data_IF_178401733742
#
_entry.id   IF_178401733742
#
_cell.length_a   1.000
_cell.length_b   1.000
_cell.length_c   1.000
_cell.angle_alpha   90.00
_cell.angle_beta   90.00
_cell.angle_gamma   90.00
#
_symmetry.space_group_name_H-M   'P 1'
#
loop_
_entity.id
_entity.type
_entity.pdbx_description
1 polymer ?
#
# COMPACT_ATOMS: atom_id res chain seq x y z
N UNK A 1 -25.18 -69.13 17.24
CA UNK A 1 -25.20 -68.23 16.67
C UNK A 1 -25.30 -66.67 17.80
N UNK A 2 -23.54 -66.48 17.88
CA UNK A 2 -23.51 -65.44 18.78
C UNK A 2 -23.93 -64.38 18.52
N UNK A 3 -24.43 -63.24 19.28
CA UNK A 3 -24.54 -61.56 18.69
C UNK A 3 -23.79 -61.15 18.89
N UNK A 4 -23.29 -60.19 18.22
CA UNK A 4 -21.86 -59.05 18.23
C UNK A 4 -22.54 -57.93 18.66
N UNK A 5 -21.89 -57.35 19.97
CA UNK A 5 -22.17 -56.08 20.78
C UNK A 5 -21.01 -55.39 20.06
N UNK A 6 -21.37 -54.72 19.21
CA UNK A 6 -20.57 -53.49 19.00
C UNK A 6 -20.34 -52.13 20.11
N UNK A 7 -19.34 -52.48 20.47
CA UNK A 7 -18.86 -51.15 21.25
C UNK A 7 -18.05 -49.73 20.38
N UNK A 8 -19.86 -49.03 20.00
CA UNK A 8 -19.64 -47.56 19.66
C UNK A 8 -18.44 -46.48 20.86
N UNK A 9 -16.97 -46.74 19.50
CA UNK A 9 -16.10 -45.93 20.68
C UNK A 9 -16.99 -44.55 19.82
N UNK A 10 -17.24 -43.76 21.16
CA UNK A 10 -17.62 -42.50 21.28
C UNK A 10 -16.38 -41.63 20.81
N UNK A 11 -16.32 -41.22 19.17
CA UNK A 11 -15.22 -39.93 19.17
C UNK A 11 -15.52 -39.00 19.70
N UNK A 12 -14.62 -38.01 20.40
CA UNK A 12 -15.14 -37.12 21.06
C UNK A 12 -14.85 -36.10 20.12
N UNK A 13 -15.38 -34.92 19.80
CA UNK A 13 -15.35 -33.93 19.11
C UNK A 13 -13.78 -33.13 19.63
N UNK A 14 -12.92 -32.54 18.84
CA UNK A 14 -12.14 -31.78 19.42
C UNK A 14 -12.06 -30.68 20.36
N UNK A 15 -13.16 -30.35 20.15
CA UNK A 15 -13.87 -29.12 21.34
C UNK A 15 -13.50 -29.97 22.50
N UNK A 16 -13.56 -31.36 22.97
CA UNK A 16 -14.09 -31.69 24.55
C UNK A 16 -12.21 -32.20 24.90
N UNK A 17 -11.32 -32.44 24.25
CA UNK A 17 -9.91 -32.35 24.97
C UNK A 17 -9.52 -31.50 25.70
N UNK A 18 -10.20 -31.06 26.88
CA UNK A 18 -9.25 -30.63 28.25
C UNK A 18 -10.14 -29.09 28.19
N UNK A 19 -11.67 -29.20 28.08
CA UNK A 19 -12.60 -27.86 28.22
C UNK A 19 -12.95 -27.86 29.92
N UNK A 20 -13.96 -29.45 30.24
CA UNK A 20 -14.57 -29.69 31.31
C UNK A 20 -13.96 -29.50 32.64
N UNK A 21 -12.84 -29.30 32.92
CA UNK A 21 -11.45 -29.28 34.31
C UNK A 21 -11.44 -28.01 34.38
N UNK A 22 -11.44 -26.80 33.10
CA UNK A 22 -10.85 -25.66 33.69
C UNK A 22 -12.43 -24.37 33.14
N UNK A 23 -13.87 -24.75 32.87
CA UNK A 23 -14.67 -24.26 32.61
C UNK A 23 -14.76 -23.17 33.99
N UNK A 24 -14.69 -23.46 34.79
CA UNK A 24 -14.69 -22.52 36.47
C UNK A 24 -13.51 -21.37 36.34
N UNK A 25 -12.39 -21.87 36.19
CA UNK A 25 -11.17 -21.33 35.94
C UNK A 25 -10.89 -20.42 34.82
N UNK A 26 -11.16 -18.98 34.78
CA UNK A 26 -11.44 -17.66 33.78
C UNK A 26 -9.97 -17.15 33.83
N UNK A 27 -8.96 -17.64 33.86
CA UNK A 27 -7.55 -17.11 34.22
C UNK A 27 -6.82 -18.45 33.56
N UNK A 28 -7.56 -19.62 33.30
CA UNK A 28 -6.22 -20.75 32.20
C UNK A 28 -6.09 -20.00 30.92
N UNK A 29 -4.63 -20.39 30.62
CA UNK A 29 -4.84 -19.69 29.95
C UNK A 29 -4.22 -21.15 28.54
N UNK A 30 -4.25 -21.07 27.24
CA UNK A 30 -4.63 -22.13 26.19
C UNK A 30 -3.77 -21.46 25.03
N UNK A 31 -3.15 -22.50 24.32
CA UNK A 31 -2.00 -21.53 23.58
C UNK A 31 -3.07 -21.67 22.22
N UNK A 32 -2.89 -20.49 21.58
CA UNK A 32 -3.22 -20.26 20.24
C UNK A 32 -3.14 -21.33 19.00
N UNK A 33 -1.78 -21.49 18.67
CA UNK A 33 -1.32 -22.70 17.84
C UNK A 33 -1.83 -23.88 17.83
N UNK A 34 -3.00 -24.58 19.20
CA UNK A 34 -3.16 -25.66 18.50
C UNK A 34 -4.81 -25.47 18.75
N UNK A 35 -5.06 -24.39 17.92
CA UNK A 35 -6.82 -24.25 17.88
C UNK A 35 -7.01 -24.29 16.29
N UNK A 36 -8.04 -24.52 15.53
CA UNK A 36 -8.52 -24.58 14.21
C UNK A 36 -7.74 -23.12 13.47
N UNK A 37 -7.35 -22.91 12.11
CA UNK A 37 -6.83 -21.83 11.64
C UNK A 37 -8.10 -20.63 11.87
N UNK A 38 -9.27 -20.92 11.44
CA UNK A 38 -10.04 -20.09 11.77
C UNK A 38 -10.13 -18.83 13.13
N UNK A 39 -10.03 -20.15 14.25
CA UNK A 39 -9.71 -19.73 15.60
C UNK A 39 -8.31 -18.57 15.55
N UNK A 40 -7.58 -18.77 14.92
CA UNK A 40 -6.31 -18.62 14.99
C UNK A 40 -6.16 -17.82 14.08
N UNK A 41 -6.64 -16.77 13.55
CA UNK A 41 -7.25 -16.15 12.94
C UNK A 41 -7.98 -14.98 13.33
N UNK A 42 -8.78 -15.49 14.56
CA UNK A 42 -9.74 -14.51 14.57
C UNK A 42 -9.15 -14.01 15.88
N UNK A 43 -8.73 -14.84 17.21
CA UNK A 43 -7.92 -14.46 17.72
C UNK A 43 -6.49 -13.40 17.66
N UNK A 44 -5.92 -13.52 16.49
CA UNK A 44 -5.16 -12.18 16.45
C UNK A 44 -6.07 -11.24 15.70
N UNK A 45 -6.96 -11.25 14.85
CA UNK A 45 -8.00 -9.94 14.67
C UNK A 45 -8.30 -9.73 15.75
N UNK A 46 -8.76 -9.95 16.96
CA UNK A 46 -9.35 -9.14 18.23
C UNK A 46 -8.22 -8.57 19.33
N UNK A 47 -6.65 -9.10 18.50
CA UNK A 47 -5.44 -8.70 19.08
C UNK A 47 -5.40 -7.00 18.84
N UNK A 48 -5.30 -6.04 19.68
CA UNK A 48 -5.65 -4.50 19.33
C UNK A 48 -3.69 -4.48 19.37
N UNK A 49 -3.11 -4.05 20.48
CA UNK A 49 -1.65 -4.12 20.28
C UNK A 49 -0.84 -4.70 19.91
N UNK A 50 -0.68 -6.33 19.91
CA UNK A 50 0.11 -7.17 19.52
C UNK A 50 -0.45 -8.55 19.41
N UNK A 51 0.07 -9.47 18.32
CA UNK A 51 -0.23 -10.65 18.65
C UNK A 51 -0.28 -11.33 19.99
N UNK A 52 -1.24 -12.36 19.69
CA UNK A 52 -1.32 -13.29 20.79
C UNK A 52 -0.83 -14.60 20.91
N UNK A 53 -0.64 -15.26 21.77
CA UNK A 53 0.09 -16.89 21.79
C UNK A 53 -0.58 -17.15 22.48
N UNK A 54 -1.45 -16.98 23.84
CA UNK A 54 -2.52 -17.40 24.77
C UNK A 54 -3.66 -17.26 25.06
N UNK A 55 -4.73 -18.04 25.22
CA UNK A 55 -6.25 -16.60 24.93
C UNK A 55 -7.05 -17.75 25.88
N UNK A 56 -7.71 -16.58 27.05
CA UNK A 56 -8.72 -17.70 28.12
C UNK A 56 -9.90 -17.98 27.49
N UNK A 57 -10.49 -19.05 28.71
CA UNK A 57 -11.63 -19.83 27.89
C UNK A 57 -12.68 -18.74 27.48
N UNK A 58 -13.14 -17.86 28.38
CA UNK A 58 -13.95 -17.09 28.09
C UNK A 58 -13.47 -16.02 26.32
N UNK A 59 -12.30 -16.24 26.25
CA UNK A 59 -12.27 -15.45 25.21
C UNK A 59 -12.04 -16.29 24.17
N UNK A 60 -12.00 -17.75 23.90
CA UNK A 60 -11.95 -18.61 23.11
C UNK A 60 -13.86 -18.98 22.85
N UNK A 61 -14.22 -18.40 24.13
CA UNK A 61 -16.06 -18.58 23.67
C UNK A 61 -16.23 -17.39 22.75
N UNK A 62 -15.48 -16.53 23.08
CA UNK A 62 -16.13 -14.80 22.26
C UNK A 62 -15.77 -15.21 20.85
N UNK A 63 -14.36 -16.18 20.89
CA UNK A 63 -14.06 -16.51 19.21
C UNK A 63 -14.95 -17.20 18.81
N UNK A 64 -15.74 -18.20 19.41
CA UNK A 64 -16.89 -19.09 18.53
C UNK A 64 -17.73 -18.55 18.36
N UNK A 65 -18.13 -17.66 19.16
CA UNK A 65 -19.52 -16.51 19.30
C UNK A 65 -19.23 -15.95 17.62
N UNK A 66 -18.00 -15.10 17.46
CA UNK A 66 -17.36 -14.47 16.46
C UNK A 66 -17.43 -15.07 15.15
N UNK A 67 -17.06 -16.74 15.13
CA UNK A 67 -17.35 -17.39 14.14
C UNK A 67 -18.91 -17.41 13.53
N UNK A 68 -19.40 -17.56 14.53
CA UNK A 68 -20.71 -18.39 13.80
C UNK A 68 -21.94 -16.89 13.89
N UNK A 69 -20.90 -15.77 13.82
CA UNK A 69 -21.92 -14.51 13.60
C UNK A 69 -21.84 -14.46 12.25
N UNK A 70 -22.75 -15.11 11.20
CA UNK A 70 -22.55 -15.18 10.14
C UNK A 70 -23.19 -13.61 9.28
N UNK A 71 -24.15 -12.45 10.34
CA UNK A 71 -23.99 -11.58 10.20
C UNK A 71 -23.24 -10.59 10.16
N UNK A 72 -22.06 -10.65 10.76
CA UNK A 72 -20.96 -9.98 10.71
C UNK A 72 -19.76 -10.26 9.26
N UNK A 73 -20.63 -9.36 8.51
CA UNK A 73 -20.00 -9.52 6.95
C UNK A 73 -17.91 -9.03 7.03
N UNK A 74 -18.12 -8.19 8.10
CA UNK A 74 -16.34 -8.10 7.91
C UNK A 74 -15.37 -8.88 8.37
N UNK A 75 -16.26 -9.94 9.51
CA UNK A 75 -15.15 -11.22 9.84
C UNK A 75 -15.55 -12.53 9.03
N UNK A 76 -16.69 -12.30 8.32
CA UNK A 76 -17.24 -13.59 7.33
C UNK A 76 -16.09 -13.62 6.24
N UNK A 77 -16.28 -11.89 5.85
CA UNK A 77 -15.36 -11.93 4.44
C UNK A 77 -13.95 -11.69 5.05
N UNK A 78 -13.11 -11.66 5.78
CA UNK A 78 -12.34 -12.03 6.33
C UNK A 78 -11.19 -13.55 6.29
N UNK A 79 -12.49 -14.05 7.19
CA UNK A 79 -12.21 -15.97 6.96
C UNK A 79 -12.27 -16.17 5.40
N UNK A 80 -13.18 -16.00 4.47
CA UNK A 80 -13.25 -16.24 3.02
C UNK A 80 -11.87 -15.46 2.42
N UNK A 81 -11.27 -14.09 2.84
CA UNK A 81 -10.12 -13.98 1.87
C UNK A 81 -8.93 -14.32 2.39
N UNK A 82 -9.00 -15.14 3.65
CA UNK A 82 -7.87 -15.87 4.36
C UNK A 82 -8.13 -17.49 3.99
N UNK A 83 -8.70 -17.93 3.86
CA UNK A 83 -8.99 -19.44 3.24
C UNK A 83 -9.09 -19.54 1.87
N UNK A 84 -8.78 -18.50 0.98
CA UNK A 84 -8.37 -18.28 -0.43
C UNK A 84 -6.82 -18.06 -0.56
N UNK A 85 -5.74 -18.11 0.26
CA UNK A 85 -4.55 -18.07 0.54
C UNK A 85 -4.09 -19.49 1.13
N UNK A 86 -4.30 -20.34 0.49
CA UNK A 86 -3.57 -21.47 1.01
C UNK A 86 -2.51 -21.53 2.23
N UNK A 87 -1.14 -20.60 1.42
CA UNK A 87 0.29 -20.33 2.18
C UNK A 87 -0.29 -19.57 3.58
N UNK A 88 -1.24 -18.85 4.21
CA UNK A 88 -1.75 -18.09 5.47
C UNK A 88 -1.19 -19.21 6.71
N UNK A 89 -1.53 -20.74 6.51
CA UNK A 89 -1.89 -21.67 7.27
C UNK A 89 -0.18 -21.75 7.96
N UNK A 90 0.72 -21.64 7.21
CA UNK A 90 2.10 -21.92 7.90
C UNK A 90 2.59 -20.31 8.20
N UNK A 91 1.91 -19.64 8.36
CA UNK A 91 2.60 -18.14 8.93
C UNK A 91 2.58 -18.00 10.40
N UNK A 92 3.55 -17.65 11.25
CA UNK A 92 3.30 -16.94 12.58
C UNK A 92 2.34 -16.47 12.67
N UNK A 93 1.69 -16.67 14.33
CA UNK A 93 0.85 -15.65 14.96
C UNK A 93 0.91 -13.87 15.06
N UNK A 94 2.67 -13.49 14.73
CA UNK A 94 2.92 -11.87 14.51
C UNK A 94 2.32 -12.01 12.96
N UNK A 95 2.89 -12.71 12.22
CA UNK A 95 2.21 -12.31 10.73
C UNK A 95 0.76 -12.00 10.11
N UNK A 96 0.15 -13.20 11.28
CA UNK A 96 -1.27 -13.33 11.19
C UNK A 96 -2.14 -11.88 11.78
N UNK A 97 -1.12 -11.42 13.22
CA UNK A 97 -1.43 -10.23 13.89
C UNK A 97 -1.21 -9.08 12.60
N UNK A 98 -0.24 -8.99 11.95
CA UNK A 98 0.00 -7.86 10.64
C UNK A 98 -0.73 -7.60 9.45
N UNK A 99 -1.10 -9.29 9.23
CA UNK A 99 -2.02 -9.48 8.40
C UNK A 99 -3.76 -8.82 8.76
N UNK A 100 -4.04 -9.08 9.95
CA UNK A 100 -5.51 -8.87 10.27
C UNK A 100 -5.50 -7.59 10.69
N UNK A 101 -4.36 -7.03 11.11
CA UNK A 101 -4.57 -5.19 11.22
C UNK A 101 -4.45 -4.90 9.54
N UNK A 102 -3.84 -5.04 9.21
CA UNK A 102 -3.78 -4.54 7.47
C UNK A 102 -5.04 -4.74 6.73
N UNK A 103 -5.64 -5.63 6.76
CA UNK A 103 -7.31 -5.76 6.59
C UNK A 103 -8.07 -5.11 7.06
N UNK A 104 -7.99 -4.89 8.55
CA UNK A 104 -8.93 -3.87 9.29
C UNK A 104 -8.67 -2.52 8.50
N UNK A 105 -7.38 -2.21 8.28
CA UNK A 105 -6.80 -1.26 8.13
C UNK A 105 -7.55 -0.47 6.64
N UNK A 106 -7.60 -1.51 5.44
CA UNK A 106 -8.21 -1.15 4.41
C UNK A 106 -9.22 -1.26 4.51
N UNK A 107 -10.06 -2.16 5.27
CA UNK A 107 -11.46 -2.78 4.98
C UNK A 107 -12.09 -2.11 6.38
N UNK A 108 -12.11 -0.70 7.02
CA UNK A 108 -13.07 -0.68 8.25
C UNK A 108 -14.37 -1.03 8.37
N UNK A 109 -14.75 -1.63 9.29
CA UNK A 109 -15.91 -1.89 9.95
C UNK A 109 -17.31 -1.13 9.41
N UNK A 110 -18.38 -1.31 9.52
CA UNK A 110 -19.45 -0.33 8.95
C UNK A 110 -19.04 0.25 7.56
N UNK A 111 -18.29 -0.27 7.13
CA UNK A 111 -18.34 0.02 5.24
C UNK A 111 -18.65 -1.42 4.43
N UNK A 112 -19.39 -0.97 3.12
CA UNK A 112 -19.54 -2.29 2.49
C UNK A 112 -18.09 -2.40 1.57
N UNK A 113 -17.82 -3.31 1.61
CA UNK A 113 -16.42 -3.77 0.66
C UNK A 113 -16.99 -4.98 -0.36
N UNK A 114 -16.13 -4.89 -1.23
CA UNK A 114 -16.63 -6.04 -2.31
C UNK A 114 -15.74 -7.66 -1.82
N UNK A 115 -16.25 -8.35 -1.74
CA UNK A 115 -15.27 -9.79 -1.14
C UNK A 115 -14.14 -9.79 -2.10
N UNK A 116 -14.37 -9.48 -3.76
CA UNK A 116 -13.61 -10.35 -4.50
C UNK A 116 -12.17 -9.19 -3.81
N UNK A 117 -12.15 -7.86 -3.84
CA UNK A 117 -11.17 -7.14 -3.34
C UNK A 117 -10.65 -7.05 -1.68
N UNK A 118 -11.11 -7.85 -1.15
CA UNK A 118 -10.47 -8.63 -0.05
C UNK A 118 -9.60 -9.39 -0.39
N UNK A 119 -10.32 -10.58 -0.72
CA UNK A 119 -8.83 -11.43 -1.64
C UNK A 119 -7.96 -11.46 -1.94
N UNK A 120 -8.30 -10.48 -2.93
CA UNK A 120 -7.15 -9.60 -4.15
C UNK A 120 -5.79 -9.11 -3.05
N UNK A 121 -6.38 -8.26 -2.27
CA UNK A 121 -5.78 -7.81 -0.96
C UNK A 121 -4.86 -8.65 -0.52
N UNK A 122 -5.39 -9.95 0.31
CA UNK A 122 -4.96 -11.10 0.77
C UNK A 122 -3.75 -11.33 0.00
N UNK A 123 -4.10 -11.84 -1.10
CA UNK A 123 -3.26 -12.41 -1.84
C UNK A 123 -2.05 -11.80 -2.56
N UNK A 124 -2.36 -10.44 -2.44
CA UNK A 124 -1.27 -9.52 -2.96
C UNK A 124 -0.04 -9.74 -1.63
N UNK A 125 -0.77 -9.30 0.15
CA UNK A 125 -0.22 -9.15 1.08
C UNK A 125 0.88 -10.21 1.46
N UNK A 126 0.23 -11.48 0.82
CA UNK A 126 1.01 -12.77 1.33
C UNK A 126 2.57 -12.71 0.08
N UNK A 127 2.23 -12.37 -1.14
CA UNK A 127 2.76 -12.30 -2.21
C UNK A 127 3.84 -11.18 -2.25
N UNK A 128 3.56 -10.18 -1.51
CA UNK A 128 4.50 -8.82 -0.85
C UNK A 128 5.16 -9.05 -0.05
N UNK A 129 6.88 -8.88 -0.39
CA UNK A 129 7.99 -8.27 0.37
C UNK A 129 6.89 -8.07 2.13
N UNK A 130 7.84 -8.59 3.29
CA UNK A 130 7.60 -7.87 4.53
C UNK A 130 7.80 -6.38 4.49
N UNK A 131 8.90 -6.20 3.71
CA UNK A 131 9.02 -4.71 4.17
C UNK A 131 8.46 -3.61 2.81
N UNK A 132 7.72 -4.51 2.12
CA UNK A 132 6.65 -3.12 0.99
C UNK A 132 5.15 -3.27 1.30
N UNK A 133 4.82 -4.44 2.20
CA UNK A 133 3.56 -4.73 2.73
C UNK A 133 3.12 -3.54 3.69
N UNK A 134 4.10 -2.51 4.34
CA UNK A 134 3.33 -1.27 4.77
C UNK A 134 3.05 -0.56 3.70
N UNK A 135 4.03 -0.27 2.53
CA UNK A 135 3.18 0.77 1.36
C UNK A 135 2.13 0.22 0.95
N UNK A 136 1.96 -1.05 0.77
CA UNK A 136 0.69 -1.93 0.12
C UNK A 136 -0.51 -1.44 0.96
N UNK A 137 -0.40 -1.42 1.85
CA UNK A 137 -1.76 -1.69 2.87
C UNK A 137 -1.98 -0.02 3.20
N UNK A 138 -1.16 0.99 2.78
CA UNK A 138 -1.53 2.31 3.02
C UNK A 138 -2.21 2.77 1.65
N UNK A 139 -1.60 2.51 0.57
CA UNK A 139 -2.54 2.64 -1.25
C UNK A 139 -3.50 2.03 -1.11
N UNK A 140 -3.52 0.76 -0.63
CA UNK A 140 -5.38 0.19 -0.57
C UNK A 140 -6.13 1.08 0.17
N UNK A 141 -5.54 1.33 1.15
CA UNK A 141 -6.73 2.18 2.34
C UNK A 141 -7.02 3.42 1.88
N UNK A 142 -5.68 3.94 0.81
CA UNK A 142 -6.10 5.34 0.32
C UNK A 142 -7.04 5.32 -1.36
N UNK A 143 -7.42 4.27 -1.63
CA UNK A 143 -8.42 3.21 -2.56
C UNK A 143 -7.60 3.36 -4.14
N UNK A 144 -6.28 3.35 -4.27
CA UNK A 144 -5.69 3.00 -4.94
C UNK A 144 -5.72 1.59 -5.80
N UNK A 145 -5.52 0.98 -5.00
CA UNK A 145 -5.66 -0.48 -5.18
C UNK A 145 -4.52 -1.31 -5.86
N UNK A 146 -3.37 -1.12 -5.78
CA UNK A 146 -2.26 -1.22 -6.60
C UNK A 146 -1.66 -3.00 -6.53
N UNK A 147 -1.46 -3.30 -8.01
CA UNK A 147 -1.16 -4.38 -7.91
C UNK A 147 0.23 -5.08 -7.14
N UNK A 148 1.61 -4.25 -7.69
CA UNK A 148 2.45 -3.96 -6.64
C UNK A 148 3.34 -3.11 -6.35
N UNK A 149 4.65 -3.17 -5.29
CA UNK A 149 4.73 -1.72 -4.98
C UNK A 149 5.81 -1.93 -5.64
N UNK A 150 5.44 -0.42 -6.51
CA UNK A 150 6.75 0.14 -7.41
C UNK A 150 7.71 0.72 -6.65
N UNK A 151 9.49 -0.24 -7.03
CA UNK A 151 10.63 0.47 -6.18
C UNK A 151 11.43 1.08 -7.85
N UNK A 152 12.48 1.83 -7.24
CA UNK A 152 13.62 2.23 -7.76
C UNK A 152 14.75 1.37 -7.95
N UNK A 153 15.40 1.40 -9.07
CA UNK A 153 16.78 0.49 -9.11
C UNK A 153 17.32 0.66 -7.55
N UNK A 154 17.72 1.48 -6.85
CA UNK A 154 18.22 2.07 -5.91
C UNK A 154 17.54 1.25 -4.45
N UNK A 155 16.12 0.41 -4.52
CA UNK A 155 15.72 0.13 -3.65
C UNK A 155 14.88 1.02 -3.07
N UNK A 156 14.62 2.01 -3.17
CA UNK A 156 13.85 3.43 -2.90
C UNK A 156 12.24 2.98 -3.09
N UNK A 157 11.03 3.16 -2.12
CA UNK A 157 10.26 3.70 -2.43
C UNK A 157 9.71 4.57 -4.13
N UNK A 158 9.08 4.13 -5.18
CA UNK A 158 9.33 4.51 -6.00
C UNK A 158 8.41 6.13 -6.02
N UNK A 159 7.73 6.53 -5.46
CA UNK A 159 6.17 7.34 -5.09
C UNK A 159 5.37 7.50 -6.20
N UNK A 160 4.75 6.62 -6.43
CA UNK A 160 3.53 6.47 -7.59
C UNK A 160 2.38 6.79 -7.09
N UNK A 161 1.51 7.31 -8.33
CA UNK A 161 0.06 7.93 -7.71
C UNK A 161 -0.25 9.63 -7.76
N UNK A 162 1.01 10.22 -7.92
CA UNK A 162 0.83 11.56 -7.66
C UNK A 162 -0.27 11.89 -8.92
N UNK A 163 -1.41 12.91 -8.46
CA UNK A 163 -1.88 13.31 -9.52
C UNK A 163 -1.03 14.64 -10.53
N UNK A 164 -0.59 14.32 -11.56
CA UNK A 164 0.10 15.69 -12.48
C UNK A 164 -0.91 16.43 -12.72
N UNK A 165 -0.98 18.01 -13.38
CA UNK A 165 -1.87 18.88 -13.93
C UNK A 165 -2.09 18.40 -15.52
N UNK A 166 -1.39 17.20 -15.94
CA UNK A 166 -0.72 16.76 -17.45
C UNK A 166 -1.90 16.41 -17.68
N UNK A 167 -2.28 16.19 -19.38
CA UNK A 167 -2.98 15.43 -19.36
C UNK A 167 -3.75 13.71 -19.12
N UNK A 168 -5.09 13.26 -18.64
CA UNK A 168 -5.30 12.36 -17.78
C UNK A 168 -4.70 11.13 -18.57
N UNK A 169 -4.67 11.33 -19.82
CA UNK A 169 -4.54 10.04 -20.58
C UNK A 169 -3.09 9.57 -21.35
N UNK A 170 -2.13 10.53 -20.17
CA UNK A 170 -1.13 10.56 -20.73
C UNK A 170 -0.09 9.92 -19.87
N UNK A 171 0.55 8.86 -20.38
CA UNK A 171 1.58 7.85 -19.30
C UNK A 171 2.73 8.43 -18.76
N UNK A 172 2.98 8.56 -17.28
CA UNK A 172 4.06 9.00 -17.17
C UNK A 172 5.04 7.77 -16.87
N UNK A 173 6.02 7.42 -17.89
CA UNK A 173 7.38 6.80 -17.50
C UNK A 173 8.45 7.53 -17.59
N UNK A 174 9.92 6.79 -17.31
CA UNK A 174 10.83 7.74 -17.70
C UNK A 174 11.23 7.99 -18.96
N UNK A 175 10.67 7.11 -19.97
CA UNK A 175 11.16 7.67 -21.77
C UNK A 175 10.41 8.95 -21.71
N UNK A 176 9.29 8.93 -21.21
CA UNK A 176 8.37 10.30 -21.87
C UNK A 176 8.65 11.40 -20.31
N UNK A 177 9.38 11.03 -19.42
CA UNK A 177 10.12 12.26 -19.06
C UNK A 177 11.45 12.79 -19.42
N UNK A 178 12.31 12.07 -19.96
CA UNK A 178 13.26 12.04 -21.01
C UNK A 178 12.97 13.29 -21.93
N UNK A 179 11.98 13.09 -22.57
CA UNK A 179 11.32 13.84 -23.90
C UNK A 179 10.78 15.17 -23.17
N UNK A 180 9.95 15.06 -21.76
CA UNK A 180 9.82 16.62 -20.96
C UNK A 180 10.72 17.12 -20.45
N UNK A 181 11.89 16.69 -20.32
CA UNK A 181 13.07 17.48 -19.86
C UNK A 181 13.61 18.12 -21.23
N UNK A 182 13.77 17.09 -22.53
CA UNK A 182 14.38 17.68 -23.59
C UNK A 182 13.33 19.29 -24.33
N UNK A 183 12.00 18.46 -23.70
CA UNK A 183 11.11 19.79 -24.06
C UNK A 183 11.55 21.48 -23.45
N UNK A 184 11.77 21.22 -22.32
CA UNK A 184 12.43 21.98 -21.41
C UNK A 184 13.34 22.68 -21.75
N UNK A 185 14.58 22.46 -22.18
CA UNK A 185 16.04 22.52 -22.82
C UNK A 185 15.79 23.06 -24.28
N UNK A 186 14.21 23.15 -24.53
CA UNK A 186 14.20 23.94 -26.16
C UNK A 186 14.53 25.67 -25.61
N UNK A 187 15.13 26.05 -26.79
CA UNK A 187 14.56 27.79 -26.56
C UNK A 187 13.19 28.32 -27.06
N UNK A 188 12.64 27.28 -27.27
CA UNK A 188 11.39 28.11 -27.71
C UNK A 188 10.00 27.95 -26.51
N UNK A 189 9.23 28.44 -26.38
CA UNK A 189 8.34 29.01 -25.61
C UNK A 189 7.09 27.71 -26.04
N UNK A 190 6.49 26.54 -25.13
CA UNK A 190 5.08 25.80 -25.98
C UNK A 190 4.29 25.69 -24.86
N UNK A 191 2.98 25.58 -25.31
CA UNK A 191 1.91 25.02 -24.45
C UNK A 191 2.04 23.66 -23.68
N UNK A 192 2.24 23.95 -22.23
CA UNK A 192 2.42 22.28 -21.58
C UNK A 192 0.77 21.67 -21.42
N UNK A 193 -0.35 21.56 -21.96
CA UNK A 193 -1.38 21.69 -21.94
C UNK A 193 -1.42 20.58 -23.47
N UNK A 194 -0.83 21.26 -24.55
CA UNK A 194 -1.30 21.06 -25.84
C UNK A 194 -0.09 21.61 -26.90
N UNK A 195 1.05 19.85 -26.80
CA UNK A 195 2.00 20.00 -27.39
C UNK A 195 1.98 19.49 -28.92
N UNK A 196 2.16 20.88 -29.75
CA UNK A 196 2.67 20.51 -31.24
C UNK A 196 3.24 19.61 -31.90
N UNK A 197 2.78 18.58 -32.49
CA UNK A 197 3.87 17.31 -32.70
C UNK A 197 4.93 17.38 -33.70
N UNK A 198 5.55 18.37 -34.42
CA UNK A 198 7.14 19.21 -34.18
C UNK A 198 7.32 19.01 -33.15
N UNK A 199 7.06 19.80 -32.18
CA UNK A 199 8.18 20.13 -31.11
C UNK A 199 8.34 18.82 -30.41
N UNK A 200 7.05 17.53 -30.38
CA UNK A 200 7.59 16.61 -29.82
C UNK A 200 7.93 15.67 -30.67
N UNK A 201 8.85 15.81 -31.99
CA UNK A 201 9.37 15.48 -33.03
C UNK A 201 10.67 15.59 -32.28
N UNK A 202 10.98 16.88 -32.37
CA UNK A 202 12.48 17.64 -32.03
C UNK A 202 12.85 16.95 -30.70
N UNK A 203 11.70 17.01 -29.48
CA UNK A 203 12.18 16.57 -28.43
C UNK A 203 12.70 14.89 -28.16
N UNK A 204 12.41 14.12 -28.82
CA UNK A 204 12.56 13.01 -29.37
C UNK A 204 14.06 12.70 -30.09
N UNK A 205 14.25 13.66 -30.75
CA UNK A 205 15.42 13.49 -31.65
C UNK A 205 16.69 13.59 -30.65
N UNK A 206 16.17 15.06 -29.92
CA UNK A 206 17.38 15.64 -28.61
C UNK A 206 17.46 14.50 -27.79
N UNK A 207 16.47 13.78 -27.15
CA UNK A 207 17.17 12.46 -26.45
C UNK A 207 17.88 11.31 -26.91
N UNK A 208 17.32 10.67 -28.75
CA UNK A 208 17.93 9.84 -29.02
C UNK A 208 19.00 10.12 -29.65
N UNK A 209 19.44 11.41 -30.65
CA UNK A 209 21.21 11.80 -30.51
C UNK A 209 21.90 12.58 -29.14
N UNK A 210 21.16 12.76 -28.36
CA UNK A 210 21.99 13.50 -27.01
C UNK A 210 22.89 14.44 -26.89
N UNK A 211 21.41 15.21 -27.80
CA UNK A 211 22.46 16.89 -27.83
C UNK A 211 22.07 17.25 -26.56
N UNK A 212 23.21 18.16 -26.97
CA UNK A 212 23.06 19.66 -25.98
C UNK A 212 21.96 20.82 -25.90
N UNK A 213 21.27 21.07 -24.89
CA UNK A 213 22.15 20.55 -23.91
C UNK A 213 21.39 19.47 -22.64
N UNK A 214 20.22 18.53 -23.33
CA UNK A 214 20.13 17.61 -22.29
C UNK A 214 21.26 16.58 -21.95
N UNK A 215 22.11 16.38 -22.72
CA UNK A 215 23.00 15.51 -22.57
C UNK A 215 23.57 15.85 -21.23
N UNK A 216 24.01 17.06 -20.93
CA UNK A 216 24.97 17.48 -19.91
C UNK A 216 23.85 17.45 -18.74
N UNK A 217 22.83 17.52 -18.74
CA UNK A 217 21.57 17.71 -17.62
C UNK A 217 21.35 16.22 -17.21
N UNK A 218 21.37 15.52 -17.73
CA UNK A 218 21.11 13.84 -17.96
C UNK A 218 22.09 13.21 -17.41
N UNK A 219 23.48 13.21 -17.78
CA UNK A 219 24.96 12.86 -17.17
C UNK A 219 24.94 13.10 -15.83
N UNK A 220 24.38 14.71 -15.25
CA UNK A 220 24.46 15.30 -13.90
C UNK A 220 23.66 15.18 -13.19
N UNK A 221 22.41 14.39 -13.32
CA UNK A 221 21.23 14.16 -12.83
C UNK A 221 21.27 12.51 -12.79
N UNK A 222 22.33 11.77 -12.95
CA UNK A 222 22.82 10.34 -13.00
C UNK A 222 23.53 10.24 -12.53
N UNK A 223 24.82 11.16 -12.04
CA UNK A 223 25.84 11.07 -10.89
C UNK A 223 25.42 11.47 -9.45
N UNK A 224 24.07 12.08 -9.82
CA UNK A 224 23.14 12.23 -8.51
C UNK A 224 24.01 13.49 -7.20
N UNK A 225 23.67 14.07 -6.98
CA UNK A 225 23.98 14.95 -5.80
C UNK A 225 25.23 15.00 -5.27
N UNK A 226 26.58 15.02 -6.00
CA UNK A 226 27.78 14.47 -4.93
C UNK A 226 28.50 16.11 -5.43
N UNK A 227 28.47 17.26 -5.33
CA UNK A 227 29.13 18.51 -5.62
C UNK A 227 28.64 19.45 -4.65
N UNK A 228 29.51 19.66 -3.97
CA UNK A 228 28.96 20.98 -2.47
C UNK A 228 28.78 22.27 -3.22
N UNK A 229 28.72 22.54 -4.96
CA UNK A 229 28.82 23.68 -5.07
C UNK A 229 27.58 24.47 -5.95
N UNK A 230 27.03 23.13 -6.72
CA UNK A 230 25.57 23.45 -7.59
C UNK A 230 24.35 23.65 -6.57
N UNK A 231 24.39 24.81 -6.36
CA UNK A 231 23.00 25.24 -5.59
C UNK A 231 21.63 25.03 -6.74
N UNK A 232 20.79 24.47 -6.39
CA UNK A 232 19.37 24.52 -7.69
C UNK A 232 19.02 25.98 -7.93
N UNK A 233 19.53 26.87 -7.43
CA UNK A 233 18.89 28.07 -7.87
C UNK A 233 19.44 28.86 -8.58
N UNK A 234 20.74 28.60 -9.11
CA UNK A 234 21.50 29.48 -10.45
C UNK A 234 21.66 28.95 -11.51
N UNK A 235 20.93 27.46 -12.29
CA UNK A 235 20.76 27.23 -13.37
C UNK A 235 19.66 26.95 -13.65
N UNK A 236 18.60 27.11 -12.89
CA UNK A 236 17.21 27.34 -14.09
C UNK A 236 16.80 28.46 -13.72
N UNK A 237 16.98 29.16 -14.06
CA UNK A 237 16.54 30.76 -14.99
C UNK A 237 17.00 30.71 -16.42
N UNK A 238 16.49 30.09 -17.42
CA UNK A 238 16.30 30.93 -18.79
C UNK A 238 14.42 31.03 -18.83
N UNK A 239 14.20 32.49 -18.98
CA UNK A 239 12.64 32.66 -19.16
C UNK A 239 11.55 33.14 -18.17
N UNK A 240 11.52 34.41 -17.48
CA UNK A 240 10.59 34.77 -17.32
C UNK A 240 9.35 34.48 -17.45
N UNK A 241 8.79 33.69 -16.57
CA UNK A 241 7.37 33.24 -16.79
C UNK A 241 6.19 34.69 -16.61
N UNK A 242 6.12 35.51 -17.20
CA UNK A 242 5.62 36.40 -17.42
C UNK A 242 4.08 36.19 -17.54
N UNK A 243 3.57 35.51 -16.72
CA UNK A 243 2.03 34.97 -16.47
C UNK A 243 1.13 36.29 -17.16
N UNK A 244 0.50 36.33 -18.20
CA UNK A 244 -0.55 36.69 -18.50
C UNK A 244 -1.84 36.49 -18.28
N UNK A 245 -1.94 36.78 -16.71
CA UNK A 245 -3.36 36.56 -15.47
C UNK A 245 -4.28 37.34 -16.40
N UNK A 246 -4.92 37.15 -17.23
CA UNK A 246 -6.20 37.87 -17.65
C UNK A 246 -7.31 36.44 -17.22
N UNK A 247 -7.53 36.24 -16.09
CA UNK A 247 -9.20 35.86 -15.50
C UNK A 247 -9.06 36.33 -14.09
N UNK A 248 -9.72 36.71 -13.90
CA UNK A 248 -10.26 37.39 -12.21
C UNK A 248 -10.96 35.96 -11.66
N UNK A 249 -10.93 35.67 -10.23
CA UNK A 249 -11.19 35.31 -9.50
C UNK A 249 -10.38 35.49 -7.94
N UNK A 250 -11.49 35.77 -7.54
CA UNK A 250 -11.03 36.80 -5.63
C UNK A 250 -10.98 35.72 -4.41
N UNK A 251 -9.39 36.14 -3.84
CA UNK A 251 -9.80 35.79 -2.71
C UNK A 251 -9.03 34.57 -2.34
N UNK A 252 -8.05 35.12 -1.83
CA UNK A 252 -6.85 34.70 -0.49
C UNK A 252 -5.57 34.71 -0.53
N UNK A 253 -5.42 36.12 0.32
CA UNK A 253 -3.99 36.90 0.79
C UNK A 253 -2.59 35.43 1.72
N UNK A 254 -1.48 35.32 0.85
CA UNK A 254 -0.54 35.07 1.58
C UNK A 254 0.36 35.90 1.56
N UNK A 255 1.30 36.47 2.50
CA UNK A 255 2.30 37.50 2.50
C UNK A 255 3.45 37.18 1.73
N UNK A 256 4.25 38.15 1.38
CA UNK A 256 5.40 38.27 0.57
C UNK A 256 6.55 38.73 1.54
N UNK A 257 7.07 37.77 1.94
CA UNK A 257 8.38 38.31 2.65
C UNK A 257 9.34 39.52 1.44
N UNK A 258 9.60 39.89 1.35
CA UNK A 258 10.05 41.01 0.56
C UNK A 258 11.86 40.98 1.26
N UNK A 259 12.96 40.00 0.70
CA UNK A 259 13.94 40.49 1.03
C UNK A 259 15.04 41.46 0.09
N UNK A 260 14.97 42.49 0.51
CA UNK A 260 16.10 43.71 -0.51
C UNK A 260 17.48 42.83 -0.71
N UNK A 261 18.19 43.32 -1.58
CA UNK A 261 19.37 43.05 -2.09
C UNK A 261 20.65 43.98 -1.24
N UNK A 262 21.23 43.43 -0.46
CA UNK A 262 22.60 44.14 -0.28
C UNK A 262 23.87 44.28 -1.22
N UNK A 263 23.80 45.78 -1.22
CA UNK A 263 24.68 46.08 -2.03
C UNK A 263 26.23 46.42 -1.88
N UNK A 264 27.11 45.72 -2.90
CA UNK A 264 28.60 45.93 -3.16
C UNK A 264 29.04 44.95 -2.36
#
# INVERSE_FOLDING_TARGET
MPILLATRHKVRPWESFGSDEYQNDSSALFNVAELPFRAQLLAQYMAEERHVYHISMPHRQELSALEMDTDNAAVQDLILAAENVPEIKKYDMPALWKFTSANKKVFPEGKRHELGKRIQFAKLWFATNAIDRGILTREWAAGNCISSVMKTDAGTNAGGGNKTDRNPDYTHTLDTLDVEIALATMPMDFDIYNFPASIHRRAKEIVQKKESPFKEWSAAAAQGCRHPGLSPRRHFCPYSWRHQRHSSFPGKSADLYQCEPDRA
#
